data_IF_639311208904
#
_entry.id   IF_639311208904
#
_cell.length_a   1.000
_cell.length_b   1.000
_cell.length_c   1.000
_cell.angle_alpha   90.00
_cell.angle_beta   90.00
_cell.angle_gamma   90.00
#
_symmetry.space_group_name_H-M   'P 1'
#
loop_
_entity.id
_entity.type
_entity.pdbx_description
1 polymer ?
#
# COMPACT_ATOMS: atom_id res chain seq x y z
N UNK A 1 -65.18 -54.59 19.09
CA UNK A 1 -64.08 -54.70 19.01
C UNK A 1 -63.41 -53.68 18.14
N UNK A 2 -62.88 -52.12 18.61
CA UNK A 2 -61.73 -52.14 19.03
C UNK A 2 -60.91 -51.36 18.23
N UNK A 3 -61.45 -50.09 17.77
CA UNK A 3 -60.19 -49.31 16.90
C UNK A 3 -58.83 -49.26 17.77
N UNK A 4 -57.87 -49.70 17.87
CA UNK A 4 -56.74 -48.62 18.31
C UNK A 4 -56.37 -46.83 17.25
N UNK A 5 -55.43 -45.98 18.82
CA UNK A 5 -55.13 -44.71 18.41
C UNK A 5 -53.94 -44.64 17.49
N UNK A 6 -54.34 -43.63 16.69
CA UNK A 6 -52.81 -42.43 16.21
C UNK A 6 -52.11 -42.24 17.57
N UNK A 7 -50.84 -42.53 17.97
CA UNK A 7 -50.06 -41.75 18.29
C UNK A 7 -49.44 -40.44 17.72
N UNK A 8 -49.72 -39.29 18.15
CA UNK A 8 -48.82 -37.81 18.15
C UNK A 8 -47.42 -38.19 18.56
N UNK A 9 -46.28 -38.05 17.35
CA UNK A 9 -44.84 -37.71 17.24
C UNK A 9 -45.22 -36.30 17.95
N UNK A 10 -44.75 -35.95 19.12
CA UNK A 10 -44.91 -34.75 19.71
C UNK A 10 -43.57 -34.32 19.00
N UNK A 11 -43.82 -32.46 18.28
CA UNK A 11 -42.85 -31.89 18.16
C UNK A 11 -42.01 -31.13 19.42
N UNK A 12 -41.82 -31.39 20.73
CA UNK A 12 -41.49 -31.05 21.45
C UNK A 12 -40.13 -31.15 21.56
N UNK A 13 -39.94 -32.38 21.40
CA UNK A 13 -38.38 -33.00 21.88
C UNK A 13 -37.51 -32.75 21.20
N UNK A 14 -37.47 -32.20 19.63
CA UNK A 14 -36.28 -31.45 19.05
C UNK A 14 -35.53 -29.93 19.58
N UNK A 15 -35.89 -29.47 20.36
CA UNK A 15 -35.98 -27.96 20.61
C UNK A 15 -35.08 -27.99 22.28
N UNK A 16 -34.99 -29.35 22.86
CA UNK A 16 -34.09 -29.17 24.40
C UNK A 16 -32.68 -29.67 24.26
N UNK A 17 -31.94 -29.71 23.61
CA UNK A 17 -30.73 -29.39 23.81
C UNK A 17 -29.55 -29.49 22.65
N UNK A 18 -29.93 -27.85 22.51
CA UNK A 18 -28.65 -26.75 22.69
C UNK A 18 -28.33 -25.80 23.34
N UNK A 19 -28.45 -26.25 25.00
CA UNK A 19 -27.04 -25.69 26.04
C UNK A 19 -25.98 -26.49 25.96
N UNK A 20 -25.60 -26.98 25.15
CA UNK A 20 -23.91 -27.13 24.44
C UNK A 20 -23.27 -25.64 24.62
N UNK A 21 -22.74 -25.62 25.71
CA UNK A 21 -21.34 -24.42 26.28
C UNK A 21 -20.92 -24.94 25.00
N UNK A 22 -20.16 -24.24 23.74
CA UNK A 22 -19.24 -24.58 22.65
C UNK A 22 -18.12 -24.43 23.60
N UNK A 23 -17.76 -25.30 24.34
CA UNK A 23 -16.36 -25.47 24.10
C UNK A 23 -15.46 -26.06 23.14
N UNK A 24 -14.66 -25.38 22.65
CA UNK A 24 -13.41 -24.90 21.73
C UNK A 24 -12.93 -26.63 22.06
N UNK A 25 -12.96 -27.88 21.62
CA UNK A 25 -12.05 -28.67 21.68
C UNK A 25 -10.35 -28.26 21.58
N UNK A 26 -10.06 -29.09 22.02
CA UNK A 26 -8.55 -28.86 22.28
C UNK A 26 -7.78 -28.60 20.87
N UNK A 27 -8.15 -29.49 20.06
CA UNK A 27 -7.39 -28.99 18.83
C UNK A 27 -8.60 -27.86 17.97
N UNK A 28 -9.15 -27.65 18.08
CA UNK A 28 -9.84 -26.35 17.94
C UNK A 28 -9.45 -25.38 18.58
N UNK A 29 -8.76 -25.16 19.69
CA UNK A 29 -7.95 -24.09 20.60
C UNK A 29 -6.42 -23.99 19.91
N UNK A 30 -6.27 -25.66 19.76
CA UNK A 30 -4.58 -25.55 19.08
C UNK A 30 -4.76 -25.03 17.49
N UNK A 31 -5.76 -25.06 16.84
CA UNK A 31 -6.29 -24.48 15.57
C UNK A 31 -6.18 -23.08 15.62
N UNK A 32 -6.94 -22.54 16.53
CA UNK A 32 -6.93 -21.16 16.44
C UNK A 32 -5.57 -20.21 17.18
N UNK A 33 -4.84 -21.32 17.78
CA UNK A 33 -3.74 -20.56 18.55
C UNK A 33 -2.85 -20.51 16.90
N UNK A 34 -2.35 -21.68 16.37
CA UNK A 34 -1.61 -21.25 14.76
C UNK A 34 -2.46 -20.51 13.75
N UNK A 35 -3.50 -19.97 13.82
CA UNK A 35 -3.85 -19.34 13.22
C UNK A 35 -3.43 -18.21 13.52
N UNK A 36 -3.59 -17.66 15.11
CA UNK A 36 -3.30 -16.43 15.64
C UNK A 36 -1.01 -16.14 15.65
N UNK A 37 -1.14 -16.86 15.66
CA UNK A 37 0.75 -17.05 15.64
C UNK A 37 0.96 -16.77 14.00
N UNK A 38 0.01 -17.57 12.82
CA UNK A 38 0.77 -16.99 11.75
C UNK A 38 0.15 -15.83 11.04
N UNK A 39 -1.05 -15.45 11.65
CA UNK A 39 -1.29 -13.84 11.25
C UNK A 39 -0.25 -13.22 12.25
N UNK A 40 -0.20 -13.04 13.35
CA UNK A 40 1.16 -12.26 13.38
C UNK A 40 2.47 -12.04 13.11
N UNK A 41 2.96 -13.16 12.89
CA UNK A 41 4.57 -13.59 11.70
C UNK A 41 4.09 -12.96 10.57
N UNK A 42 3.04 -13.45 9.93
CA UNK A 42 3.05 -12.57 8.55
C UNK A 42 2.62 -11.05 8.28
N UNK A 43 1.77 -10.91 9.89
CA UNK A 43 1.87 -8.91 9.86
C UNK A 43 2.79 -8.35 10.35
N UNK A 44 3.90 -8.58 11.09
CA UNK A 44 5.22 -8.93 11.25
C UNK A 44 5.88 -8.08 9.44
N UNK A 45 6.05 -9.29 9.11
CA UNK A 45 7.15 -9.54 7.96
C UNK A 45 6.53 -8.83 6.95
N UNK A 46 5.16 -8.32 6.80
CA UNK A 46 4.69 -7.58 5.48
C UNK A 46 4.86 -5.98 6.40
N UNK A 47 5.00 -5.93 7.68
CA UNK A 47 5.07 -4.59 8.03
C UNK A 47 6.71 -3.85 7.86
N UNK A 48 7.55 -4.91 8.37
CA UNK A 48 9.05 -4.84 8.64
C UNK A 48 9.61 -4.44 6.87
N UNK A 49 8.70 -5.76 5.93
CA UNK A 49 9.71 -5.56 5.04
C UNK A 49 10.85 -7.00 4.92
N UNK A 50 11.79 -6.89 3.67
CA UNK A 50 13.07 -7.22 3.80
C UNK A 50 14.10 -6.83 3.97
N UNK A 51 14.18 -6.08 5.17
CA UNK A 51 15.49 -4.80 5.30
C UNK A 51 16.15 -5.39 5.98
N UNK A 52 17.22 -5.18 6.27
CA UNK A 52 18.78 -5.03 7.39
C UNK A 52 19.36 -3.37 7.15
N UNK A 53 19.90 -3.16 8.56
CA UNK A 53 20.67 -2.40 8.67
C UNK A 53 21.85 -2.15 7.46
N UNK A 54 21.89 -0.78 6.60
CA UNK A 54 22.91 -0.24 6.26
C UNK A 54 23.67 0.58 6.51
N UNK A 55 25.10 0.51 6.02
CA UNK A 55 26.56 0.60 6.34
C UNK A 55 26.38 2.48 6.50
N UNK A 56 25.64 2.86 6.14
CA UNK A 56 25.20 4.23 6.09
C UNK A 56 24.44 4.79 7.22
N UNK A 57 23.51 3.57 8.03
CA UNK A 57 22.66 3.93 9.19
C UNK A 57 21.02 3.64 8.45
N UNK A 58 20.99 3.86 7.13
CA UNK A 58 19.95 3.68 6.68
C UNK A 58 19.45 2.67 6.45
N UNK A 59 18.10 2.24 6.66
CA UNK A 59 17.25 1.04 6.43
C UNK A 59 17.46 0.48 4.89
N UNK A 60 18.67 -0.68 4.71
CA UNK A 60 18.41 -1.13 3.88
C UNK A 60 17.63 -2.01 2.96
N UNK A 61 16.73 -2.12 2.08
CA UNK A 61 15.63 -3.35 1.11
C UNK A 61 16.34 -3.88 0.25
N UNK A 62 16.23 -5.33 0.64
CA UNK A 62 16.62 -6.41 0.33
C UNK A 62 15.79 -6.59 -1.18
N UNK A 63 16.59 -6.26 -1.92
CA UNK A 63 15.74 -6.29 -3.88
C UNK A 63 16.97 -7.13 -4.72
N UNK A 64 16.32 -8.04 -5.57
CA UNK A 64 16.89 -8.31 -7.02
C UNK A 64 17.04 -6.98 -7.58
N UNK A 65 18.60 -7.34 -8.42
CA UNK A 65 19.25 -6.14 -9.23
C UNK A 65 17.58 -5.62 -9.98
N UNK A 66 17.00 -6.56 -10.59
CA UNK A 66 15.47 -6.24 -11.34
C UNK A 66 14.53 -5.72 -10.62
N UNK A 67 14.17 -6.08 -9.80
CA UNK A 67 13.37 -5.13 -8.78
C UNK A 67 13.96 -3.81 -8.48
N UNK A 68 15.11 -4.05 -8.21
CA UNK A 68 15.63 -2.30 -7.42
C UNK A 68 15.51 -1.84 -9.16
N UNK A 69 16.01 -2.12 -9.73
CA UNK A 69 16.04 -1.36 -11.19
C UNK A 69 14.40 -0.40 -11.76
N UNK A 70 13.51 -1.81 -11.41
CA UNK A 70 12.22 -0.90 -11.46
C UNK A 70 11.66 -0.15 -10.76
N UNK A 71 11.62 -0.03 -9.34
CA UNK A 71 11.43 0.63 -8.64
C UNK A 71 12.27 2.58 -8.78
N UNK A 72 13.62 2.17 -9.25
CA UNK A 72 14.63 3.25 -9.82
C UNK A 72 14.01 4.03 -11.09
N UNK A 73 13.62 3.37 -11.76
CA UNK A 73 12.77 3.67 -12.79
C UNK A 73 11.25 4.60 -12.53
N UNK A 74 11.25 3.99 -12.15
CA UNK A 74 9.86 4.98 -11.19
C UNK A 74 9.95 6.11 -10.88
N UNK A 75 11.25 6.00 -10.00
CA UNK A 75 11.57 7.19 -9.02
C UNK A 75 12.23 8.42 -10.27
N UNK A 76 12.73 7.79 -11.29
CA UNK A 76 13.23 8.65 -12.20
C UNK A 76 12.11 9.33 -12.85
N UNK A 77 10.89 8.77 -13.18
CA UNK A 77 9.83 8.90 -13.85
C UNK A 77 8.98 10.28 -13.33
N UNK A 78 8.88 9.70 -11.54
CA UNK A 78 8.87 10.74 -10.54
C UNK A 78 9.49 12.41 -10.99
N UNK A 79 10.54 12.32 -10.79
CA UNK A 79 11.35 13.46 -11.15
C UNK A 79 11.54 13.84 -12.34
N UNK A 80 11.22 13.30 -13.31
CA UNK A 80 11.15 14.02 -14.70
C UNK A 80 9.96 14.61 -14.84
N UNK A 81 8.91 14.25 -14.20
CA UNK A 81 7.64 14.79 -14.27
C UNK A 81 7.60 16.57 -12.88
N UNK A 82 8.25 16.14 -11.66
CA UNK A 82 8.36 17.60 -11.20
C UNK A 82 9.50 18.33 -11.89
N UNK A 83 10.41 18.15 -12.45
CA UNK A 83 11.28 19.05 -13.63
C UNK A 83 10.34 19.55 -14.67
N UNK A 84 9.12 18.83 -14.82
CA UNK A 84 8.95 19.25 -16.21
C UNK A 84 7.98 20.18 -16.01
N UNK A 85 7.46 20.01 -14.60
CA UNK A 85 6.31 21.21 -14.12
C UNK A 85 7.02 22.01 -13.62
N UNK A 86 8.16 22.34 -13.00
CA UNK A 86 8.79 23.00 -12.79
C UNK A 86 9.26 24.46 -13.73
N UNK A 87 9.86 23.62 -15.13
CA UNK A 87 10.14 24.11 -16.09
C UNK A 87 8.90 24.88 -16.72
N UNK A 88 7.61 24.61 -16.70
CA UNK A 88 5.86 24.83 -17.09
C UNK A 88 6.12 26.33 -16.14
N UNK A 89 6.06 25.83 -14.85
CA UNK A 89 5.89 27.09 -13.94
C UNK A 89 6.72 28.43 -14.24
N UNK A 90 8.24 28.27 -14.76
CA UNK A 90 8.61 29.09 -15.24
C UNK A 90 8.45 29.51 -16.63
N UNK A 91 7.73 29.44 -17.46
CA UNK A 91 7.44 30.18 -19.07
C UNK A 91 6.57 31.12 -18.60
N UNK A 92 6.91 32.49 -19.60
CA UNK A 92 5.91 33.50 -19.50
C UNK A 92 4.10 33.12 -20.01
N UNK A 93 3.90 31.76 -20.67
CA UNK A 93 2.63 31.23 -20.95
C UNK A 93 2.39 29.65 -20.49
N UNK A 94 2.44 29.45 -19.18
CA UNK A 94 2.65 27.95 -19.14
C UNK A 94 1.19 27.24 -19.72
N UNK A 95 1.91 25.64 -20.35
CA UNK A 95 1.29 25.11 -20.95
C UNK A 95 0.14 24.19 -20.12
N UNK A 96 -0.70 24.09 -19.38
CA UNK A 96 -1.31 23.78 -18.03
C UNK A 96 -1.92 22.54 -18.67
N UNK A 97 -2.02 22.12 -19.91
CA UNK A 97 -2.65 20.93 -20.44
C UNK A 97 -1.34 20.20 -20.60
N UNK A 98 -0.12 20.18 -20.82
CA UNK A 98 1.38 19.65 -20.39
C UNK A 98 1.83 19.16 -19.22
N UNK A 99 1.48 20.17 -18.30
CA UNK A 99 1.66 20.23 -16.52
C UNK A 99 0.70 19.05 -16.14
N UNK A 100 -0.24 19.28 -16.99
CA UNK A 100 -1.51 18.20 -15.95
C UNK A 100 -1.03 17.10 -16.43
N UNK A 101 -1.20 16.80 -17.86
CA UNK A 101 -0.44 15.49 -18.38
C UNK A 101 0.85 14.68 -17.80
N UNK A 102 0.96 15.69 -17.41
CA UNK A 102 3.25 15.62 -16.95
C UNK A 102 2.33 15.19 -15.80
N UNK A 103 1.57 15.40 -14.85
CA UNK A 103 1.38 15.12 -13.44
C UNK A 103 0.87 13.61 -12.90
N UNK A 104 -0.27 13.82 -14.15
CA UNK A 104 -1.05 12.87 -14.01
C UNK A 104 -0.44 10.91 -14.31
N UNK A 105 0.73 11.52 -15.35
CA UNK A 105 1.30 10.47 -15.59
C UNK A 105 2.26 9.79 -14.90
N UNK A 106 2.68 10.27 -13.45
CA UNK A 106 3.07 9.73 -12.50
C UNK A 106 1.72 9.62 -10.84
N UNK A 107 1.05 9.61 -11.59
CA UNK A 107 0.09 9.52 -10.47
C UNK A 107 -0.49 7.92 -9.97
N UNK A 108 -1.43 7.93 -9.32
CA UNK A 108 -2.03 6.41 -8.77
C UNK A 108 -1.39 5.85 -9.48
N UNK A 109 -2.04 5.68 -11.24
CA UNK A 109 -2.44 4.65 -12.44
C UNK A 109 -1.26 4.06 -12.23
N UNK A 110 0.33 4.70 -12.33
CA UNK A 110 1.44 4.56 -12.20
C UNK A 110 1.98 3.36 -10.98
N UNK A 111 1.77 3.89 -9.80
CA UNK A 111 1.51 2.86 -9.01
C UNK A 111 0.77 1.63 -8.69
N UNK A 112 -0.10 1.80 -9.64
CA UNK A 112 -1.05 0.59 -9.60
C UNK A 112 -0.54 -0.79 -10.44
N UNK A 113 0.38 -0.09 -11.22
CA UNK A 113 1.34 -1.68 -12.03
C UNK A 113 2.35 -2.11 -11.64
N UNK A 114 2.51 -1.41 -10.25
CA UNK A 114 3.66 -2.07 -9.30
C UNK A 114 3.63 -3.68 -9.53
N UNK A 115 4.81 -4.11 -9.74
CA UNK A 115 4.97 -5.82 -9.30
C UNK A 115 4.49 -6.09 -8.10
N UNK A 116 3.48 -7.23 -8.03
CA UNK A 116 3.29 -7.91 -7.01
C UNK A 116 4.36 -8.03 -5.83
N UNK A 117 5.20 -9.20 -6.20
CA UNK A 117 6.42 -9.36 -5.75
C UNK A 117 7.42 -8.47 -5.12
N UNK A 118 7.59 -7.17 -5.69
CA UNK A 118 8.26 -5.94 -5.01
C UNK A 118 7.41 -5.58 -3.81
N UNK A 119 6.39 -5.43 -4.00
CA UNK A 119 5.40 -4.87 -2.98
C UNK A 119 5.55 -6.00 -1.65
N UNK A 120 5.43 -7.29 -1.67
CA UNK A 120 5.60 -8.33 -0.98
C UNK A 120 7.07 -7.59 0.33
N UNK A 121 8.21 -7.31 -0.76
CA UNK A 121 9.32 -6.81 0.21
C UNK A 121 9.56 -5.82 0.75
N UNK A 122 8.53 -4.61 0.06
CA UNK A 122 8.80 -3.43 0.94
C UNK A 122 8.39 -2.99 1.95
N UNK A 123 9.30 -2.51 3.44
CA UNK A 123 8.31 -1.90 4.56
C UNK A 123 7.06 -1.29 4.29
N UNK A 124 6.28 -1.41 4.76
CA UNK A 124 4.91 -0.56 5.25
C UNK A 124 5.23 0.93 4.73
N UNK A 125 5.79 1.69 5.98
CA UNK A 125 6.29 3.46 5.74
C UNK A 125 6.76 3.75 4.62
N UNK A 126 7.56 2.74 3.98
CA UNK A 126 8.25 2.81 2.34
C UNK A 126 6.93 3.05 1.31
N UNK A 127 6.37 1.67 1.19
CA UNK A 127 4.75 1.64 0.87
C UNK A 127 4.08 2.80 1.29
N UNK A 128 3.94 3.45 2.29
CA UNK A 128 2.78 4.38 2.24
C UNK A 128 3.15 5.89 1.70
N UNK A 129 4.59 6.00 2.16
CA UNK A 129 5.44 7.48 1.11
C UNK A 129 5.20 7.10 -0.02
N UNK A 130 5.87 6.07 -0.81
CA UNK A 130 5.57 6.09 -2.26
C UNK A 130 4.06 6.41 -2.82
N UNK A 131 2.97 5.70 -2.34
CA UNK A 131 2.03 6.00 -2.70
C UNK A 131 1.29 7.54 -2.14
N UNK A 132 1.91 8.06 -1.20
CA UNK A 132 1.54 9.54 -0.92
C UNK A 132 1.82 10.31 -2.06
N UNK A 133 3.09 10.19 -2.51
CA UNK A 133 3.88 10.76 -3.82
C UNK A 133 2.89 10.99 -4.95
N UNK A 134 2.29 9.67 -5.12
CA UNK A 134 1.51 9.72 -6.51
C UNK A 134 0.03 10.25 -6.21
N UNK A 135 -0.46 9.97 -5.23
CA UNK A 135 -1.85 10.92 -4.90
C UNK A 135 -1.63 12.32 -4.68
N UNK A 136 -0.66 12.84 -4.34
CA UNK A 136 -0.22 14.00 -4.70
C UNK A 136 0.21 14.69 -5.73
N UNK A 137 0.61 13.87 -6.95
CA UNK A 137 1.11 13.75 -8.19
C UNK A 137 -0.57 13.88 -9.00
N UNK A 138 -1.61 13.36 -8.43
CA UNK A 138 -2.89 13.27 -9.16
C UNK A 138 -3.53 14.51 -8.70
N UNK A 139 -3.29 14.82 -7.50
CA UNK A 139 -3.75 16.01 -6.73
C UNK A 139 -2.91 17.49 -7.27
N UNK A 140 -1.83 17.18 -7.67
CA UNK A 140 -1.57 18.40 -8.17
C UNK A 140 -1.81 19.01 -9.87
N UNK A 141 -2.26 17.35 -10.56
CA UNK A 141 -2.67 17.47 -11.92
C UNK A 141 -4.05 18.27 -11.79
N UNK A 142 -4.94 17.47 -10.45
CA UNK A 142 -6.34 18.49 -10.57
C UNK A 142 -5.96 20.18 -9.86
N UNK A 143 -4.80 20.21 -9.27
CA UNK A 143 -4.90 22.00 -8.76
C UNK A 143 -4.29 22.91 -10.16
N UNK A 144 -3.44 21.76 -10.92
CA UNK A 144 -3.69 22.55 -12.53
C UNK A 144 -4.67 22.86 -13.51
N UNK A 145 -5.49 21.97 -13.29
CA UNK A 145 -7.05 21.98 -14.10
C UNK A 145 -7.60 22.88 -13.45
N UNK A 146 -7.80 23.25 -12.09
CA UNK A 146 -8.59 24.59 -11.43
C UNK A 146 -7.65 25.43 -11.93
N UNK A 147 -6.19 25.74 -12.13
CA UNK A 147 -5.91 27.16 -12.33
C UNK A 147 -5.19 27.52 -11.35
N UNK A 148 -5.01 26.86 -9.88
CA UNK A 148 -4.41 27.19 -9.08
C UNK A 148 -3.01 28.14 -9.04
N UNK A 149 -2.49 29.02 -8.29
CA UNK A 149 -1.42 29.89 -8.57
C UNK A 149 -0.31 29.63 -8.84
N UNK A 150 0.73 29.94 -9.76
CA UNK A 150 2.28 29.20 -9.44
C UNK A 150 3.01 29.30 -8.32
N UNK A 151 2.60 29.46 -7.32
CA UNK A 151 2.85 29.70 -5.90
C UNK A 151 2.40 28.32 -5.12
N UNK A 152 1.02 28.42 -5.22
CA UNK A 152 0.46 26.99 -4.81
C UNK A 152 1.01 25.44 -5.54
N UNK A 153 0.99 25.63 -6.74
CA UNK A 153 1.55 24.55 -7.47
C UNK A 153 2.93 24.07 -7.03
N UNK A 154 3.77 25.06 -6.94
CA UNK A 154 4.89 25.28 -6.24
C UNK A 154 4.73 24.51 -4.91
N UNK A 155 4.19 25.27 -3.89
CA UNK A 155 4.05 24.45 -2.55
C UNK A 155 3.64 23.20 -2.64
N UNK A 156 2.87 22.39 -3.27
CA UNK A 156 2.78 21.16 -3.55
C UNK A 156 3.55 19.72 -3.74
N UNK A 157 4.46 20.56 -4.86
CA UNK A 157 5.69 20.46 -5.68
C UNK A 157 6.77 20.27 -4.64
N UNK A 158 7.15 21.28 -3.94
CA UNK A 158 7.54 21.18 -2.41
C UNK A 158 7.29 20.06 -1.62
N UNK A 159 6.34 19.63 -0.95
CA UNK A 159 5.91 18.76 -0.58
C UNK A 159 5.73 17.28 -0.56
N UNK A 160 5.86 17.03 -2.07
CA UNK A 160 6.27 16.00 -2.97
C UNK A 160 7.66 15.52 -2.96
N UNK A 161 9.01 16.81 -2.94
CA UNK A 161 10.40 16.74 -2.93
C UNK A 161 10.33 16.45 -1.16
N UNK A 162 9.76 17.05 -0.56
CA UNK A 162 10.38 16.68 0.83
C UNK A 162 9.95 15.29 1.62
N UNK A 163 8.89 14.16 0.77
CA UNK A 163 8.60 13.39 0.98
C UNK A 163 10.35 12.52 0.13
N UNK A 164 10.75 12.93 -0.98
CA UNK A 164 11.57 12.19 -1.30
C UNK A 164 12.56 12.34 -0.64
N UNK A 165 13.61 13.63 -0.03
CA UNK A 165 14.71 13.90 0.76
C UNK A 165 14.55 12.88 1.94
N UNK A 166 12.86 12.80 2.55
CA UNK A 166 12.84 11.82 4.20
C UNK A 166 13.00 10.70 3.59
N UNK A 167 12.32 9.77 1.81
CA UNK A 167 12.82 8.53 1.81
C UNK A 167 14.09 8.26 1.85
N UNK A 168 14.95 9.02 0.98
CA UNK A 168 16.09 9.19 0.68
C UNK A 168 17.01 9.48 2.11
N UNK A 169 16.82 9.67 2.97
CA UNK A 169 17.51 10.15 4.24
C UNK A 169 17.14 8.87 5.34
N UNK A 170 16.19 7.54 5.01
CA UNK A 170 15.75 6.70 5.76
C UNK A 170 15.84 5.36 5.04
N UNK A 171 16.14 5.19 3.49
CA UNK A 171 15.95 4.25 3.10
C UNK A 171 17.14 4.08 2.01
N UNK A 172 17.89 3.11 1.61
CA UNK A 172 18.53 2.34 0.72
C UNK A 172 18.17 1.08 -0.01
N UNK A 173 18.58 0.88 -1.46
CA UNK A 173 18.19 -0.52 -1.83
C UNK A 173 19.76 -1.10 -1.42
N UNK A 174 19.72 -2.48 -1.60
CA UNK A 174 21.16 -3.64 -1.51
C UNK A 174 21.33 -2.85 -3.06
N UNK A 175 22.74 -3.05 -3.03
CA UNK A 175 23.75 -3.36 -4.47
C UNK A 175 23.47 -4.84 -4.68
N UNK A 176 23.09 -5.13 -5.58
CA UNK A 176 23.12 -6.06 -6.51
C UNK A 176 24.69 -6.87 -6.45
N UNK A 177 25.22 -8.02 -5.98
CA UNK A 177 26.50 -8.82 -5.87
C UNK A 177 26.00 -9.40 -7.23
#
# INVERSE_FOLDING_TARGET
MLIPRRTTISLRQRFHQMDGKATLSSMGLIALMLWVITIAAFSWFFVKGWTTEGSDGRVEILLAPVERDEILAEMRHLLKAIDGIIRGLGEPKPDLRQMEETARAVGMHMAADAEPAIMAKLPLPFKQMGMSIHKDMDALADAIVRNETPQQILQRLSSVTARCTACHDMYRFSAGR
#
